data_IF_793416557811
#
_entry.id   IF_793416557811
#
_cell.length_a   1.000
_cell.length_b   1.000
_cell.length_c   1.000
_cell.angle_alpha   90.00
_cell.angle_beta   90.00
_cell.angle_gamma   90.00
#
_symmetry.space_group_name_H-M   'P 1'
#
loop_
_entity.id
_entity.type
_entity.pdbx_description
1 polymer ?
#
# COMPACT_ATOMS: atom_id res chain seq x y z
N UNK A 1 17.04 -4.41 -12.00
CA UNK A 1 17.89 -3.33 -10.64
C UNK A 1 16.89 -2.79 -9.90
N UNK A 2 16.38 -3.00 -8.62
CA UNK A 2 15.58 -2.58 -8.02
C UNK A 2 16.69 -1.02 -8.00
N UNK A 3 15.64 0.12 -8.26
CA UNK A 3 15.94 1.17 -7.67
C UNK A 3 15.27 2.12 -6.25
N UNK A 4 15.82 2.26 -5.32
CA UNK A 4 14.70 3.16 -4.39
C UNK A 4 15.24 4.54 -4.89
N UNK A 5 14.32 5.33 -4.68
CA UNK A 5 13.98 6.43 -4.44
C UNK A 5 13.58 7.45 -2.56
N UNK A 6 14.74 7.55 -2.17
CA UNK A 6 14.48 8.50 -0.77
C UNK A 6 13.04 9.98 -1.26
N UNK A 7 11.91 9.64 -0.95
CA UNK A 7 11.00 10.72 -1.09
C UNK A 7 11.36 11.71 0.08
N UNK A 8 11.54 13.40 -0.52
CA UNK A 8 12.47 14.74 0.06
C UNK A 8 11.64 14.90 0.90
N UNK A 9 11.00 14.11 1.75
CA UNK A 9 10.60 14.72 3.11
C UNK A 9 10.84 14.46 4.42
N UNK A 10 11.78 15.14 4.06
CA UNK A 10 12.87 15.35 5.92
C UNK A 10 14.04 15.04 6.32
N UNK A 11 14.87 14.76 6.71
CA UNK A 11 16.43 13.99 7.35
C UNK A 11 16.00 12.87 8.03
N UNK A 12 16.57 11.96 6.90
CA UNK A 12 16.52 10.68 7.47
C UNK A 12 18.14 10.81 8.79
N UNK A 13 17.83 10.98 9.43
CA UNK A 13 18.58 10.80 10.34
C UNK A 13 18.92 9.29 10.70
N UNK A 14 20.34 9.19 9.94
CA UNK A 14 21.14 7.90 10.65
C UNK A 14 22.26 7.95 11.90
N UNK A 15 21.22 7.87 12.80
CA UNK A 15 21.73 7.97 14.51
C UNK A 15 22.39 6.50 14.18
N UNK A 16 23.77 6.78 15.00
CA UNK A 16 24.79 5.62 15.27
C UNK A 16 24.08 4.79 15.93
N UNK A 17 24.25 3.37 15.80
CA UNK A 17 24.06 2.41 16.42
C UNK A 17 24.20 1.95 17.70
N UNK A 18 22.66 2.69 18.32
CA UNK A 18 22.84 1.95 19.56
C UNK A 18 20.99 2.48 20.16
N UNK A 19 20.60 3.55 19.43
CA UNK A 19 19.10 3.83 19.74
C UNK A 19 18.37 3.75 18.92
N UNK A 20 17.76 2.44 19.16
CA UNK A 20 16.33 2.39 18.29
C UNK A 20 15.12 3.28 19.07
N UNK A 21 15.04 4.88 18.64
CA UNK A 21 13.75 5.45 19.59
C UNK A 21 12.50 5.03 19.54
N UNK A 22 11.58 4.83 20.34
CA UNK A 22 10.49 4.56 19.81
C UNK A 22 9.71 5.38 18.98
N UNK A 23 10.06 6.66 19.05
CA UNK A 23 9.79 7.45 17.88
C UNK A 23 10.09 7.68 16.30
N UNK A 24 11.14 6.85 16.02
CA UNK A 24 11.85 6.86 15.05
C UNK A 24 10.93 5.40 14.57
N UNK A 25 11.19 4.25 15.32
CA UNK A 25 9.96 2.78 14.65
C UNK A 25 9.00 3.61 14.57
N UNK A 26 8.39 4.39 15.40
CA UNK A 26 6.59 4.73 14.96
C UNK A 26 6.95 5.52 13.91
N UNK A 27 7.30 6.14 13.69
CA UNK A 27 7.53 7.19 12.39
C UNK A 27 7.80 6.50 11.24
N UNK A 28 8.78 5.33 11.27
CA UNK A 28 9.06 3.99 9.97
C UNK A 28 7.57 3.36 9.64
N UNK A 29 6.97 2.93 10.91
CA UNK A 29 5.81 2.25 10.58
C UNK A 29 4.33 2.70 9.99
N UNK A 30 4.49 4.11 10.39
CA UNK A 30 3.72 5.27 10.20
C UNK A 30 3.27 6.14 8.98
N UNK A 31 4.76 6.58 8.83
CA UNK A 31 4.90 7.46 7.68
C UNK A 31 5.93 7.31 6.58
N UNK A 32 7.01 6.22 6.50
CA UNK A 32 8.38 6.18 5.98
C UNK A 32 7.30 5.52 4.45
N UNK A 33 8.10 6.08 3.59
CA UNK A 33 8.12 5.62 2.25
C UNK A 33 8.00 4.13 1.60
N UNK A 34 7.42 3.44 1.14
CA UNK A 34 7.67 1.84 0.98
C UNK A 34 7.00 1.34 0.06
N UNK A 35 7.68 2.21 -1.17
CA UNK A 35 7.26 1.60 -2.46
C UNK A 35 8.38 1.10 -3.45
N UNK A 36 8.26 0.58 -4.29
CA UNK A 36 9.42 0.34 -5.48
C UNK A 36 8.81 0.18 -7.20
N UNK A 37 9.68 -0.05 -8.17
CA UNK A 37 9.25 0.05 -9.33
C UNK A 37 9.80 -1.13 -9.55
N UNK A 38 9.43 -1.82 -11.10
CA UNK A 38 10.25 -3.14 -11.37
C UNK A 38 10.30 -2.66 -12.48
N UNK A 39 11.37 -3.13 -13.13
CA UNK A 39 11.60 -2.77 -15.18
C UNK A 39 11.02 -4.54 -15.15
N UNK A 40 10.90 -4.41 -16.69
CA UNK A 40 9.98 -5.75 -16.84
C UNK A 40 10.93 -6.30 -18.35
N UNK A 41 11.52 -6.92 -18.35
CA UNK A 41 12.22 -7.55 -19.56
C UNK A 41 10.96 -7.47 -20.86
N UNK A 42 11.91 -7.24 -21.71
CA UNK A 42 11.34 -7.16 -23.20
C UNK A 42 10.50 -8.09 -23.96
N UNK A 43 9.26 -7.57 -24.67
CA UNK A 43 8.38 -8.64 -24.51
C UNK A 43 7.08 -9.47 -23.85
N UNK A 44 7.41 -9.22 -22.21
CA UNK A 44 6.50 -9.25 -21.21
C UNK A 44 5.61 -8.43 -21.73
N UNK A 45 3.94 -9.00 -21.66
CA UNK A 45 3.13 -7.86 -21.60
C UNK A 45 2.37 -7.67 -20.45
N UNK A 46 1.78 -6.90 -20.01
CA UNK A 46 1.21 -5.99 -19.08
C UNK A 46 -0.46 -6.05 -19.34
N UNK A 47 -1.19 -6.48 -18.33
CA UNK A 47 -2.79 -5.91 -18.19
C UNK A 47 -3.04 -5.15 -16.98
N UNK A 48 -4.26 -4.43 -17.31
CA UNK A 48 -4.90 -4.01 -15.94
C UNK A 48 -5.26 -4.38 -14.96
N UNK A 49 -5.68 -5.90 -15.17
CA UNK A 49 -6.37 -6.81 -14.31
C UNK A 49 -5.90 -7.31 -12.92
N UNK A 50 -6.18 -6.94 -12.14
CA UNK A 50 -5.69 -7.51 -10.25
C UNK A 50 -6.40 -9.19 -10.63
N UNK A 51 -5.68 -10.31 -10.55
CA UNK A 51 -6.06 -11.19 -9.88
C UNK A 51 -5.99 -11.61 -8.72
N UNK A 52 -7.21 -12.48 -8.43
CA UNK A 52 -6.56 -12.82 -6.81
C UNK A 52 -6.54 -14.67 -6.59
N UNK A 53 -5.48 -15.08 -6.55
CA UNK A 53 -4.89 -16.53 -6.08
C UNK A 53 -4.28 -16.01 -5.17
N UNK A 54 -4.51 -16.57 -4.23
CA UNK A 54 -3.70 -17.32 -2.69
C UNK A 54 -2.38 -18.02 -3.32
N UNK A 55 -1.58 -18.25 -1.82
CA UNK A 55 -0.28 -18.91 -2.13
C UNK A 55 -0.91 -20.23 -2.35
N UNK A 56 -1.87 -21.17 -2.01
CA UNK A 56 -2.21 -22.42 -2.53
C UNK A 56 -2.89 -22.92 -3.45
N UNK A 57 -3.41 -21.56 -4.76
CA UNK A 57 -3.76 -21.26 -5.77
C UNK A 57 -5.00 -21.08 -5.74
N UNK A 58 -5.88 -20.97 -4.71
CA UNK A 58 -7.51 -21.01 -4.45
C UNK A 58 -7.50 -19.10 -5.36
N UNK A 59 -8.12 -19.42 -5.90
CA UNK A 59 -8.88 -18.43 -6.71
C UNK A 59 -9.86 -17.24 -5.19
N UNK A 60 -9.77 -15.90 -5.44
CA UNK A 60 -10.87 -15.27 -4.60
C UNK A 60 -11.56 -14.09 -5.39
N UNK A 61 -12.32 -14.67 -5.91
CA UNK A 61 -13.30 -13.77 -6.86
C UNK A 61 -12.67 -13.62 -8.39
N UNK A 62 -13.57 -12.96 -8.95
CA UNK A 62 -13.34 -12.40 -10.73
C UNK A 62 -12.11 -11.48 -10.75
N UNK A 63 -11.02 -11.66 -11.78
CA UNK A 63 -10.18 -10.47 -11.98
C UNK A 63 -10.60 -9.18 -11.66
N UNK A 64 -10.10 -8.31 -11.49
CA UNK A 64 -10.74 -6.58 -11.57
C UNK A 64 -9.77 -5.94 -12.44
N UNK A 65 -11.04 -5.41 -13.51
CA UNK A 65 -9.73 -4.35 -14.37
C UNK A 65 -9.64 -3.04 -13.29
N UNK A 66 -8.16 -2.45 -13.47
CA UNK A 66 -7.88 -1.61 -12.44
C UNK A 66 -7.90 -0.18 -13.53
N UNK A 67 -9.07 0.94 -13.09
CA UNK A 67 -9.70 1.55 -13.93
C UNK A 67 -8.75 2.84 -13.92
N UNK A 68 -7.76 3.34 -13.06
CA UNK A 68 -6.82 4.13 -12.89
C UNK A 68 -6.26 4.27 -11.36
N UNK A 69 -5.54 5.69 -10.89
CA UNK A 69 -4.77 5.57 -9.72
C UNK A 69 -6.00 6.74 -9.18
N UNK A 70 -6.37 6.48 -7.96
CA UNK A 70 -7.05 7.72 -7.05
C UNK A 70 -6.13 8.61 -6.71
N UNK A 71 -5.82 9.92 -7.20
CA UNK A 71 -5.28 11.18 -6.95
C UNK A 71 -5.96 11.34 -5.36
N UNK A 72 -5.17 11.64 -4.30
CA UNK A 72 -5.63 12.53 -3.30
C UNK A 72 -4.69 13.83 -2.80
N UNK A 73 -5.04 14.56 -2.11
CA UNK A 73 -4.55 15.55 -1.75
C UNK A 73 -3.73 15.22 -1.15
N UNK A 74 -2.30 15.94 -1.30
CA UNK A 74 -0.64 15.62 -0.59
C UNK A 74 -1.17 16.36 0.78
N UNK A 75 -0.58 15.63 1.82
CA UNK A 75 -0.53 15.60 3.00
C UNK A 75 0.82 15.64 3.49
N UNK A 76 1.12 16.36 4.56
CA UNK A 76 2.19 17.11 5.30
C UNK A 76 2.94 16.39 6.13
N UNK A 77 4.19 16.30 6.25
CA UNK A 77 4.62 15.54 7.42
C UNK A 77 4.14 15.63 8.56
N UNK A 78 3.45 14.09 9.25
CA UNK A 78 2.51 14.08 10.32
C UNK A 78 1.14 14.59 10.29
N UNK A 79 1.09 14.81 9.01
CA UNK A 79 -0.57 15.50 8.88
C UNK A 79 -1.32 14.17 8.62
N UNK A 80 -2.52 13.92 9.59
CA UNK A 80 -3.60 13.22 9.05
C UNK A 80 -4.69 13.85 8.74
N UNK A 81 -5.64 13.21 7.92
CA UNK A 81 -6.89 13.34 6.43
C UNK A 81 -7.85 11.93 7.09
N UNK A 82 -8.69 12.65 7.70
CA UNK A 82 -10.05 11.16 7.77
C UNK A 82 -11.17 11.49 6.21
N UNK A 83 -10.62 12.11 5.46
CA UNK A 83 -11.27 11.97 4.15
C UNK A 83 -11.99 10.84 3.56
N UNK A 84 -10.90 9.89 3.60
CA UNK A 84 -11.83 8.34 3.48
C UNK A 84 -12.63 7.64 4.35
N UNK A 85 -12.37 7.94 5.71
CA UNK A 85 -12.96 7.36 6.41
C UNK A 85 -14.54 6.62 6.14
N UNK A 86 -14.19 5.52 6.05
CA UNK A 86 -15.54 4.26 5.99
C UNK A 86 -15.81 4.26 4.22
N UNK A 87 -14.58 4.24 3.59
CA UNK A 87 -14.78 4.28 2.53
C UNK A 87 -14.16 3.00 1.97
N UNK A 88 -14.64 2.29 0.56
CA UNK A 88 -14.60 0.99 0.39
C UNK A 88 -12.95 0.69 0.25
N UNK A 89 -11.98 -0.59 0.47
CA UNK A 89 -11.05 -0.58 0.25
C UNK A 89 -10.63 -2.32 0.34
N UNK A 90 -10.30 -3.36 -1.29
CA UNK A 90 -10.09 -4.26 -1.21
C UNK A 90 -8.25 -4.38 -1.53
N UNK A 91 -8.41 -5.46 -1.25
CA UNK A 91 -6.58 -5.82 -1.37
C UNK A 91 -6.57 -7.21 -2.07
N UNK A 92 -5.79 -7.52 -3.26
CA UNK A 92 -5.24 -8.46 -3.35
C UNK A 92 -3.68 -8.62 -3.27
N UNK A 93 -3.71 -9.76 -2.85
CA UNK A 93 -2.21 -10.28 -2.28
C UNK A 93 -1.63 -11.96 -2.69
N UNK A 94 -0.91 -12.27 -2.70
CA UNK A 94 -0.32 -13.43 -3.16
C UNK A 94 -0.02 -14.57 -1.98
N UNK A 95 -0.58 -14.45 -1.22
CA UNK A 95 -0.77 -15.05 0.50
C UNK A 95 -2.15 -15.26 0.53
N UNK A 96 -2.46 -14.14 1.11
CA UNK A 96 -4.29 -14.45 1.48
C UNK A 96 -5.20 -14.25 0.36
N UNK A 97 -4.84 -13.97 -0.88
CA UNK A 97 -5.50 -13.69 -1.97
C UNK A 97 -7.05 -12.35 -2.03
N UNK A 98 -7.77 -12.05 -2.25
CA UNK A 98 -8.66 -11.30 -1.63
C UNK A 98 -9.47 -11.30 -0.29
N UNK A 99 -9.23 -9.82 0.20
CA UNK A 99 -9.51 -9.11 1.38
C UNK A 99 -10.40 -7.64 1.53
N UNK A 100 -11.59 -7.56 1.56
CA UNK A 100 -11.95 -6.49 1.46
C UNK A 100 -12.31 -5.82 2.89
N UNK A 101 -12.68 -4.77 3.23
CA UNK A 101 -12.63 -3.63 4.43
C UNK A 101 -12.98 -1.90 3.98
N UNK A 102 -12.54 -1.64 4.65
CA UNK A 102 -12.90 0.19 5.29
C UNK A 102 -11.77 0.92 5.32
N UNK A 103 -11.42 1.99 4.71
CA UNK A 103 -10.08 2.72 4.70
C UNK A 103 -11.12 3.80 6.28
N UNK A 104 -9.64 4.30 7.19
CA UNK A 104 -9.95 4.89 7.99
C UNK A 104 -9.50 5.60 8.46
N UNK A 105 -8.33 6.39 7.81
CA UNK A 105 -7.04 7.90 7.60
C UNK A 105 -6.53 7.63 6.14
N UNK A 106 -5.90 8.74 5.98
CA UNK A 106 -4.41 8.86 5.29
C UNK A 106 -3.94 9.41 6.27
N UNK A 107 -2.35 9.47 5.69
CA UNK A 107 -1.36 9.96 6.10
C UNK A 107 -0.18 10.42 4.69
N UNK A 108 1.21 11.05 5.12
CA UNK A 108 1.77 11.17 3.91
C UNK A 108 2.14 10.34 2.88
N UNK A 109 2.09 9.02 3.52
CA UNK A 109 2.76 8.03 2.84
C UNK A 109 2.22 6.77 3.33
N UNK A 110 0.51 7.08 3.47
CA UNK A 110 -0.45 6.12 3.89
C UNK A 110 -1.77 6.13 3.55
N UNK A 111 -2.05 5.13 3.30
CA UNK A 111 -3.88 4.75 3.17
C UNK A 111 -4.07 3.58 4.31
N UNK A 112 -4.84 4.19 5.62
CA UNK A 112 -5.12 2.74 6.71
C UNK A 112 -6.25 2.25 6.51
N UNK A 113 -5.98 1.54 6.70
CA UNK A 113 -7.68 0.56 6.88
C UNK A 113 -7.59 -0.85 7.59
N UNK A 114 -9.37 -1.24 7.78
CA UNK A 114 -9.17 -2.22 8.62
C UNK A 114 -10.02 -3.35 7.93
N UNK A 115 -10.19 -4.45 8.06
CA UNK A 115 -10.70 -5.90 7.83
C UNK A 115 -9.73 -6.41 6.71
N UNK A 116 -8.73 -5.80 6.37
CA UNK A 116 -8.00 -6.58 5.06
C UNK A 116 -7.24 -7.74 5.48
N UNK A 117 -7.36 -8.52 6.46
CA UNK A 117 -6.09 -9.80 6.97
C UNK A 117 -5.07 -9.69 6.47
N UNK A 118 -4.10 -8.83 6.86
CA UNK A 118 -2.38 -8.68 5.81
C UNK A 118 -1.86 -9.87 6.26
N UNK A 119 -1.27 -10.43 5.41
CA UNK A 119 -0.21 -11.53 5.76
C UNK A 119 0.84 -11.01 5.19
N UNK A 120 2.21 -11.65 5.68
CA UNK A 120 3.45 -11.94 5.15
C UNK A 120 3.21 -12.65 3.67
N UNK A 121 3.85 -11.73 2.53
CA UNK A 121 4.09 -11.89 1.41
C UNK A 121 2.80 -11.71 0.23
N UNK A 122 1.98 -10.73 1.03
CA UNK A 122 0.98 -9.73 0.32
C UNK A 122 1.91 -8.81 0.01
N UNK A 123 2.74 -8.36 0.42
CA UNK A 123 3.65 -6.83 0.47
C UNK A 123 3.70 -6.86 -1.31
N UNK A 124 3.72 -5.35 -1.57
CA UNK A 124 3.74 -4.82 -3.11
C UNK A 124 2.18 -5.51 -3.82
N UNK A 125 1.53 -5.83 -3.45
CA UNK A 125 -0.38 -6.64 -3.77
C UNK A 125 -1.21 -5.20 -3.72
N UNK A 126 -1.54 -4.92 -4.74
CA UNK A 126 -3.16 -4.14 -5.02
C UNK A 126 -3.65 -4.06 -3.99
N UNK A 127 -3.77 -2.85 -3.73
CA UNK A 127 -5.16 -2.25 -3.11
C UNK A 127 -6.20 -1.13 -3.56
N UNK A 128 -7.49 -1.46 -4.00
CA UNK A 128 -8.10 -1.23 -4.90
C UNK A 128 -9.49 -0.13 -4.26
N UNK A 129 -10.54 0.17 -5.03
CA UNK A 129 -12.08 0.36 -4.36
C UNK A 129 -12.34 -0.19 -5.09
N UNK A 130 -13.47 -1.40 -4.47
CA UNK A 130 -14.13 -2.06 -5.71
C UNK A 130 -15.58 -1.63 -5.96
N UNK A 131 -15.84 -0.41 -5.61
CA UNK A 131 -16.87 -0.02 -6.54
C UNK A 131 -15.93 0.70 -8.13
N UNK A 132 -14.88 1.55 -8.29
CA UNK A 132 -14.82 2.05 -9.07
C UNK A 132 -13.29 1.67 -9.55
N UNK A 133 -13.25 0.40 -9.38
CA UNK A 133 -11.83 -0.12 -9.65
C UNK A 133 -10.19 0.89 -9.52
N UNK A 134 -10.06 1.99 -9.29
CA UNK A 134 -9.25 2.92 -8.66
C UNK A 134 -8.31 2.01 -7.90
N UNK A 135 -6.65 1.96 -8.23
CA UNK A 135 -6.24 2.00 -7.34
C UNK A 135 -5.46 2.87 -6.37
N UNK A 136 -5.84 2.20 -5.00
CA UNK A 136 -5.61 3.67 -4.02
C UNK A 136 -4.02 3.10 -3.52
N UNK A 137 -3.62 1.84 -3.83
CA UNK A 137 -2.07 2.03 -2.90
C UNK A 137 -1.91 0.36 -3.07
N UNK A 138 0.00 0.33 -2.73
CA UNK A 138 0.15 -0.86 -2.44
C UNK A 138 -0.02 -1.54 -1.20
N UNK A 139 0.21 -2.98 -1.09
CA UNK A 139 0.16 -3.57 0.42
C UNK A 139 1.76 -3.11 1.16
N UNK A 140 1.60 -2.28 1.80
CA UNK A 140 2.93 -2.43 2.71
C UNK A 140 2.93 -3.41 4.03
N UNK A 141 1.99 -2.55 5.37
CA UNK A 141 2.26 -2.86 6.20
C UNK A 141 0.89 -3.30 7.25
N UNK A 142 0.80 -4.81 7.91
CA UNK A 142 -0.29 -4.87 8.67
C UNK A 142 -0.15 -5.16 10.20
N UNK A 143 -0.57 -4.32 11.11
CA UNK A 143 -1.01 -4.53 12.88
C UNK A 143 -1.77 -5.07 13.57
N UNK A 144 -1.77 -6.18 12.82
CA UNK A 144 -3.48 -7.23 14.06
C UNK A 144 -4.73 -6.73 12.49
N UNK A 145 -5.18 -5.94 13.25
CA UNK A 145 -6.72 -5.75 12.06
C UNK A 145 -6.27 -4.78 11.34
N UNK A 146 -5.49 -3.62 11.50
CA UNK A 146 -5.04 -2.63 11.03
C UNK A 146 -4.21 -2.78 9.83
N UNK A 147 -4.11 -2.28 8.32
CA UNK A 147 -3.33 -2.42 7.22
C UNK A 147 -3.16 -0.94 6.74
N UNK A 148 -1.69 -1.00 6.26
CA UNK A 148 -1.48 0.62 5.60
C UNK A 148 -1.05 0.26 4.03
N UNK A 149 -1.79 0.48 3.33
CA UNK A 149 -0.98 0.51 1.91
C UNK A 149 -0.17 1.93 1.58
N UNK A 150 0.58 1.76 1.08
CA UNK A 150 1.70 3.00 0.70
C UNK A 150 0.41 3.68 -0.96
N UNK A 151 0.30 5.05 -0.59
CA UNK A 151 -0.34 5.29 -1.88
C UNK A 151 0.37 5.49 -2.99
N UNK A 152 -0.27 4.80 -4.04
CA UNK A 152 0.45 4.71 -5.70
C UNK A 152 0.63 6.16 -6.61
N UNK A 153 0.00 6.90 -6.09
CA UNK A 153 0.01 8.72 -6.65
C UNK A 153 0.90 9.14 -6.34
N UNK A 154 1.71 8.92 -5.07
CA UNK A 154 3.25 9.18 -4.79
C UNK A 154 3.96 8.66 -5.38
N UNK A 155 4.32 7.67 -5.87
CA UNK A 155 4.95 6.73 -6.72
C UNK A 155 5.17 6.84 -8.07
N UNK A 156 4.45 7.45 -8.76
CA UNK A 156 4.57 7.99 -10.09
C UNK A 156 4.89 9.45 -10.46
#
# INVERSE_FOLDING_TARGET
>A
MVIGHPDAGGPITVGDEEDFSLLEGMNQAFNSPDWGTVELEPGVTTTRLSDSVDMYGNSHGEPVELTGVRDYEDLGFWEVSADNFGQPICKDGNTSGRSCGVQLFRTQNGVWSAGLNYQNGDSGGVNFDPETGEALGVTSMGFGTIGRAQPIDLAI
#
